data_IF_560807949949
#
_entry.id   IF_560807949949
#
_cell.length_a   1.000
_cell.length_b   1.000
_cell.length_c   1.000
_cell.angle_alpha   90.00
_cell.angle_beta   90.00
_cell.angle_gamma   90.00
#
_symmetry.space_group_name_H-M   'P 1'
#
loop_
_entity.id
_entity.type
_entity.pdbx_description
1 polymer ?
#
# COMPACT_ATOMS: atom_id res chain seq x y z
N UNK A 1 16.52 -20.66 -26.11
CA UNK A 1 14.73 -20.02 -26.03
C UNK A 1 14.40 -19.26 -24.71
N UNK A 2 14.30 -18.38 -25.31
CA UNK A 2 14.18 -16.77 -23.97
C UNK A 2 12.10 -16.87 -23.45
N UNK A 3 12.02 -16.81 -22.62
CA UNK A 3 10.52 -17.09 -22.35
C UNK A 3 9.81 -15.88 -22.50
N UNK A 4 10.17 -14.79 -23.18
CA UNK A 4 9.78 -13.98 -23.92
C UNK A 4 9.02 -14.04 -25.33
N UNK A 5 8.97 -15.21 -25.85
CA UNK A 5 8.87 -15.49 -27.27
C UNK A 5 6.63 -15.94 -26.93
N UNK A 6 6.05 -15.93 -25.45
CA UNK A 6 5.11 -16.30 -25.93
C UNK A 6 3.99 -14.55 -25.17
N UNK A 7 3.81 -14.24 -25.92
CA UNK A 7 3.12 -12.81 -25.95
C UNK A 7 1.60 -13.44 -26.38
N UNK A 8 1.53 -13.88 -25.61
CA UNK A 8 -0.16 -15.15 -25.81
C UNK A 8 -1.36 -13.26 -25.45
N UNK A 9 -1.91 -12.72 -26.70
CA UNK A 9 -2.98 -11.50 -27.25
C UNK A 9 -3.86 -11.70 -25.32
N UNK A 10 -4.02 -13.19 -24.93
CA UNK A 10 -4.99 -13.28 -23.84
C UNK A 10 -4.58 -12.49 -22.40
N UNK A 11 -3.13 -12.32 -22.21
CA UNK A 11 -2.73 -11.88 -21.04
C UNK A 11 -2.64 -10.39 -21.13
N UNK A 12 -2.20 -9.70 -22.73
CA UNK A 12 -2.68 -8.38 -22.44
C UNK A 12 -3.58 -7.56 -22.58
N UNK A 13 -4.60 -8.43 -22.96
CA UNK A 13 -6.20 -8.16 -22.88
C UNK A 13 -6.82 -8.36 -20.78
N UNK A 14 -5.99 -9.18 -20.70
CA UNK A 14 -6.61 -9.61 -18.83
C UNK A 14 -5.55 -8.42 -18.22
N UNK A 15 -4.55 -8.37 -18.36
CA UNK A 15 -3.85 -7.10 -17.55
C UNK A 15 -4.25 -5.59 -17.61
N UNK A 16 -5.00 -5.46 -18.93
CA UNK A 16 -5.17 -3.78 -19.41
C UNK A 16 -6.81 -3.81 -18.77
N UNK A 17 -7.85 -5.14 -18.64
CA UNK A 17 -9.03 -5.25 -18.19
C UNK A 17 -9.06 -5.51 -16.81
N UNK A 18 -8.02 -5.71 -15.98
CA UNK A 18 -7.66 -5.53 -14.48
C UNK A 18 -6.85 -4.19 -14.10
N UNK A 19 -6.35 -3.11 -15.08
CA UNK A 19 -5.83 -2.56 -14.46
C UNK A 19 -6.49 -1.48 -14.62
N UNK A 20 -7.55 -1.23 -16.07
CA UNK A 20 -8.68 -0.30 -16.27
C UNK A 20 -9.83 -0.42 -14.93
N UNK A 21 -10.07 -1.74 -14.88
CA UNK A 21 -10.89 -2.03 -13.08
C UNK A 21 -10.51 -1.05 -11.92
N UNK A 22 -9.46 -1.42 -12.01
CA UNK A 22 -8.35 -0.95 -10.68
C UNK A 22 -8.60 0.83 -10.85
N UNK A 23 -8.25 1.71 -11.88
CA UNK A 23 -8.36 3.38 -12.06
C UNK A 23 -9.94 3.48 -12.18
N UNK A 24 -10.69 2.48 -12.32
CA UNK A 24 -12.01 3.25 -12.50
C UNK A 24 -12.72 2.94 -10.76
N UNK A 25 -12.38 1.59 -10.27
CA UNK A 25 -12.55 1.58 -8.81
C UNK A 25 -12.30 2.85 -8.13
N UNK A 26 -10.81 2.66 -8.03
CA UNK A 26 -10.42 3.71 -7.15
C UNK A 26 -10.61 5.56 -7.47
N UNK A 27 -11.22 5.32 -8.75
CA UNK A 27 -11.72 7.10 -9.06
C UNK A 27 -12.70 6.90 -8.52
N UNK A 28 -13.60 6.34 -8.96
CA UNK A 28 -15.05 6.24 -7.98
C UNK A 28 -15.16 5.88 -6.98
N UNK A 29 -14.42 5.48 -5.99
CA UNK A 29 -13.83 5.58 -4.26
C UNK A 29 -13.82 6.51 -4.31
N UNK A 30 -12.93 7.52 -5.02
CA UNK A 30 -12.33 8.36 -4.45
C UNK A 30 -13.36 9.68 -4.52
N UNK A 31 -14.24 9.64 -5.72
CA UNK A 31 -15.28 10.66 -5.67
C UNK A 31 -16.40 10.52 -4.94
N UNK A 32 -17.12 9.05 -4.55
CA UNK A 32 -17.94 9.09 -3.55
C UNK A 32 -17.29 9.62 -2.41
N UNK A 33 -15.99 9.14 -1.58
CA UNK A 33 -15.98 9.14 -0.50
C UNK A 33 -15.74 11.17 -0.70
N UNK A 34 -15.36 11.95 -1.00
CA UNK A 34 -15.51 12.86 -1.56
C UNK A 34 -16.89 13.72 -1.49
N UNK A 35 -17.73 13.50 -2.28
CA UNK A 35 -19.14 13.33 -2.65
C UNK A 35 -20.24 12.83 -0.86
N UNK A 36 -19.66 11.71 -0.63
CA UNK A 36 -20.91 11.34 1.22
C UNK A 36 -20.18 11.19 2.47
N UNK A 37 -19.09 12.20 2.16
CA UNK A 37 -18.30 12.22 3.47
C UNK A 37 -18.52 14.10 4.09
N UNK A 38 -18.60 14.48 2.78
CA UNK A 38 -18.45 15.91 3.94
C UNK A 38 -20.21 16.71 3.73
N UNK A 39 -21.62 15.30 3.57
CA UNK A 39 -22.69 16.57 3.62
C UNK A 39 -23.42 15.82 4.26
N UNK A 40 -23.07 15.05 4.93
CA UNK A 40 -24.32 14.18 5.63
C UNK A 40 -23.36 13.56 6.94
N UNK A 41 -23.46 13.49 7.94
CA UNK A 41 -23.32 12.73 9.16
C UNK A 41 -24.51 11.31 9.59
N UNK A 42 -25.61 11.40 8.63
CA UNK A 42 -26.62 10.17 8.58
C UNK A 42 -26.03 9.49 7.30
N UNK A 43 -25.41 9.59 5.91
CA UNK A 43 -25.26 9.19 4.71
C UNK A 43 -24.67 7.88 5.31
N UNK A 44 -25.30 6.33 4.94
CA UNK A 44 -25.28 5.13 5.24
C UNK A 44 -24.71 5.08 4.42
N UNK A 45 -23.77 5.13 3.12
CA UNK A 45 -22.43 4.75 2.60
C UNK A 45 -21.08 4.31 2.81
N UNK A 46 -20.49 5.37 4.02
CA UNK A 46 -19.43 5.22 4.62
C UNK A 46 -19.50 5.14 6.10
N UNK A 47 -19.10 4.03 7.10
CA UNK A 47 -18.76 3.88 8.09
C UNK A 47 -18.43 4.66 8.89
N UNK A 48 -19.58 5.35 10.55
CA UNK A 48 -19.06 6.43 10.84
C UNK A 48 -17.97 6.74 11.46
N UNK A 49 -16.79 5.55 11.49
CA UNK A 49 -15.96 6.04 12.35
C UNK A 49 -14.93 5.62 11.21
N UNK A 50 -14.82 5.32 10.23
CA UNK A 50 -14.42 5.40 9.03
C UNK A 50 -13.94 7.29 8.75
N UNK A 51 -15.42 7.72 8.57
CA UNK A 51 -15.74 8.62 7.90
C UNK A 51 -15.09 9.79 9.17
N UNK A 52 -15.08 9.70 10.42
CA UNK A 52 -14.25 10.55 11.37
C UNK A 52 -12.89 10.56 11.54
N UNK A 53 -12.32 9.46 11.29
CA UNK A 53 -11.16 9.15 11.17
C UNK A 53 -10.15 9.25 9.75
N UNK A 54 -10.97 8.86 8.55
CA UNK A 54 -10.60 8.67 7.44
C UNK A 54 -9.57 7.05 7.33
N UNK A 55 -9.80 5.99 8.55
CA UNK A 55 -9.29 4.83 8.49
C UNK A 55 -10.32 4.37 9.49
N UNK A 56 -9.85 2.84 9.93
CA UNK A 56 -10.67 1.79 10.11
C UNK A 56 -9.63 1.68 11.57
N UNK A 57 -9.78 2.67 12.35
CA UNK A 57 -9.07 2.62 13.79
C UNK A 57 -9.20 1.66 14.81
N UNK A 58 -8.82 0.72 15.28
CA UNK A 58 -9.08 -0.44 16.35
C UNK A 58 -7.80 0.18 17.44
N UNK A 59 -8.63 -0.11 18.77
CA UNK A 59 -7.71 0.19 20.20
C UNK A 59 -7.03 1.79 20.13
N UNK A 60 -7.66 3.02 19.69
CA UNK A 60 -6.85 4.04 19.59
C UNK A 60 -6.33 4.22 21.13
N UNK A 61 -6.89 3.86 22.07
CA UNK A 61 -6.44 4.21 23.63
C UNK A 61 -5.32 3.23 23.63
N UNK A 62 -5.04 2.24 23.04
CA UNK A 62 -4.05 1.13 23.91
C UNK A 62 -2.23 1.92 23.25
N UNK A 63 -1.75 2.51 23.88
CA UNK A 63 -0.73 2.69 23.64
C UNK A 63 0.26 1.53 22.78
N UNK A 64 0.99 1.35 21.70
CA UNK A 64 1.75 0.44 21.15
C UNK A 64 0.71 -0.42 20.52
N UNK A 65 -0.46 -0.30 20.50
CA UNK A 65 -1.52 -1.45 20.13
C UNK A 65 -2.50 -1.27 19.48
N UNK A 66 -2.74 0.65 19.30
CA UNK A 66 -3.81 0.55 18.35
C UNK A 66 -3.05 0.05 17.33
N UNK A 67 -4.68 -0.03 15.68
CA UNK A 67 -4.20 -0.72 14.36
C UNK A 67 -2.92 0.14 13.50
N UNK A 68 -2.50 0.57 13.66
CA UNK A 68 -1.18 1.80 12.77
C UNK A 68 0.25 1.10 13.40
N UNK A 69 0.33 0.74 14.72
CA UNK A 69 0.80 0.25 15.30
C UNK A 69 0.95 -1.04 15.13
N UNK A 70 -0.14 -1.80 15.32
CA UNK A 70 -0.15 -3.29 14.14
C UNK A 70 0.53 -2.96 13.06
N UNK A 71 -0.06 -2.52 12.03
CA UNK A 71 0.39 -2.30 10.62
C UNK A 71 1.80 -1.82 10.62
N UNK A 72 2.36 -1.06 11.27
CA UNK A 72 4.04 -0.93 11.63
C UNK A 72 4.46 -2.61 11.39
N UNK A 73 3.95 -3.33 12.80
CA UNK A 73 4.92 -4.57 13.48
C UNK A 73 4.62 -5.37 12.09
N UNK A 74 3.59 -5.41 10.92
CA UNK A 74 3.23 -6.35 10.19
C UNK A 74 3.98 -5.62 8.84
N UNK A 75 4.12 -4.41 8.62
CA UNK A 75 4.64 -4.28 7.65
C UNK A 75 6.27 -4.22 7.51
N UNK A 76 6.60 -4.01 8.91
CA UNK A 76 8.13 -4.61 8.82
C UNK A 76 8.31 -6.14 8.77
N UNK A 77 7.69 -6.78 9.51
CA UNK A 77 8.38 -7.89 9.19
C UNK A 77 8.05 -9.03 8.34
N UNK A 78 6.70 -8.31 7.54
CA UNK A 78 6.34 -8.58 5.96
C UNK A 78 7.78 -8.53 5.35
N UNK A 79 7.84 -6.95 4.93
CA UNK A 79 9.40 -6.11 4.37
C UNK A 79 10.62 -7.28 4.50
N UNK A 80 10.92 -7.54 5.37
CA UNK A 80 11.94 -8.56 5.93
C UNK A 80 11.87 -9.88 5.30
N UNK A 81 10.29 -10.25 6.02
CA UNK A 81 10.35 -12.21 4.83
C UNK A 81 10.35 -11.77 3.48
N UNK A 82 9.49 -11.03 2.89
CA UNK A 82 9.64 -10.69 1.58
C UNK A 82 10.71 -10.41 0.80
N UNK A 83 11.69 -9.54 1.82
CA UNK A 83 13.50 -9.52 1.16
C UNK A 83 14.11 -10.70 1.57
N UNK A 84 13.84 -11.43 2.23
CA UNK A 84 14.83 -12.64 2.34
C UNK A 84 14.73 -13.59 1.16
N UNK A 85 13.07 -13.33 1.02
CA UNK A 85 12.44 -14.18 -0.54
C UNK A 85 12.77 -14.21 -1.62
N UNK A 86 13.17 -12.56 -1.88
CA UNK A 86 13.64 -12.30 -2.91
C UNK A 86 15.21 -12.46 -2.86
N UNK A 87 16.05 -12.26 -1.58
CA UNK A 87 17.16 -12.43 -2.23
C UNK A 87 17.43 -13.90 -2.94
N UNK A 88 16.80 -15.20 -2.28
CA UNK A 88 17.13 -16.09 -2.61
C UNK A 88 16.38 -16.87 -4.09
N UNK A 89 15.51 -15.97 -4.42
CA UNK A 89 15.13 -16.26 -5.43
C UNK A 89 15.21 -15.34 -6.93
N UNK A 90 15.91 -13.92 -6.76
CA UNK A 90 15.81 -13.11 -7.43
C UNK A 90 16.70 -13.64 -8.92
N UNK A 91 17.71 -14.11 -8.10
CA UNK A 91 18.47 -14.56 -9.39
C UNK A 91 18.24 -15.97 -10.46
N UNK A 92 17.08 -16.88 -9.95
CA UNK A 92 16.51 -17.36 -10.90
C UNK A 92 16.39 -16.97 -12.51
N UNK A 93 16.77 -17.72 -13.29
CA UNK A 93 16.04 -17.37 -14.62
C UNK A 93 14.74 -17.04 -14.70
N UNK A 94 14.73 -16.14 -15.35
CA UNK A 94 13.35 -15.97 -16.07
C UNK A 94 12.14 -14.97 -14.91
N UNK A 95 13.30 -14.50 -13.84
CA UNK A 95 12.67 -13.63 -12.73
C UNK A 95 12.34 -12.25 -13.36
N UNK A 96 13.79 -12.12 -13.79
CA UNK A 96 13.80 -10.69 -13.95
C UNK A 96 12.67 -9.57 -14.25
N UNK A 97 11.74 -9.86 -14.99
CA UNK A 97 10.35 -8.87 -14.64
C UNK A 97 9.69 -8.77 -13.52
N UNK A 98 9.18 -9.57 -12.72
CA UNK A 98 8.55 -10.17 -11.37
C UNK A 98 9.77 -9.55 -10.36
N UNK A 99 11.17 -9.10 -10.66
CA UNK A 99 11.92 -8.84 -10.04
C UNK A 99 11.76 -7.29 -10.16
N UNK A 100 11.35 -6.42 -11.35
CA UNK A 100 11.44 -5.64 -11.76
C UNK A 100 10.25 -4.48 -11.03
N UNK A 101 9.32 -5.56 -10.22
CA UNK A 101 8.04 -4.86 -9.73
C UNK A 101 8.05 -5.39 -7.77
N UNK A 102 8.86 -6.82 -7.89
CA UNK A 102 8.10 -7.38 -6.31
C UNK A 102 9.37 -6.14 -5.44
N UNK A 103 10.90 -6.14 -5.89
CA UNK A 103 12.16 -5.70 -5.52
C UNK A 103 11.62 -3.90 -5.09
N UNK A 104 11.18 -3.24 -5.70
CA UNK A 104 10.87 -1.90 -4.92
C UNK A 104 9.54 -1.74 -4.19
N UNK A 105 8.54 -2.64 -4.58
CA UNK A 105 7.39 -3.05 -3.13
C UNK A 105 7.87 -3.15 -1.85
N UNK A 106 9.15 -4.01 -1.48
CA UNK A 106 9.61 -4.77 -0.29
C UNK A 106 10.39 -2.90 0.25
N UNK A 107 10.59 -2.14 -0.07
CA UNK A 107 10.79 -1.00 -0.30
C UNK A 107 9.54 0.23 0.55
N UNK A 108 8.46 -0.53 -0.78
CA UNK A 108 7.25 0.26 -0.63
C UNK A 108 6.65 0.36 0.85
N UNK A 109 6.69 -1.26 1.08
CA UNK A 109 5.93 -1.38 1.98
C UNK A 109 6.78 -1.43 3.62
N UNK A 110 8.03 -1.35 3.89
CA UNK A 110 9.04 -0.54 4.47
C UNK A 110 8.79 0.52 5.16
N UNK A 111 8.55 1.19 3.99
CA UNK A 111 8.75 3.16 3.93
C UNK A 111 6.64 3.34 4.53
N UNK A 112 5.78 2.53 4.22
CA UNK A 112 4.64 2.18 4.30
C UNK A 112 4.45 2.17 6.24
N UNK A 113 4.88 1.35 6.81
CA UNK A 113 4.68 0.81 7.87
C UNK A 113 5.76 2.23 8.43
N UNK A 114 6.91 2.57 8.81
CA UNK A 114 7.27 3.83 8.93
C UNK A 114 6.19 4.89 8.96
N UNK A 115 5.65 5.39 7.80
CA UNK A 115 4.55 5.97 8.02
C UNK A 115 3.40 5.67 9.10
N UNK A 116 3.08 4.56 9.26
CA UNK A 116 1.95 4.22 10.29
C UNK A 116 2.51 4.21 11.32
N UNK A 117 4.14 4.04 11.93
CA UNK A 117 4.85 4.71 13.17
C UNK A 117 4.45 5.80 13.89
N UNK A 118 4.55 6.52 12.65
CA UNK A 118 4.65 8.06 12.31
C UNK A 118 3.30 8.83 12.77
N UNK A 119 2.23 8.21 12.30
CA UNK A 119 0.92 7.86 12.77
C UNK A 119 0.30 7.80 13.95
N UNK A 120 0.61 6.31 13.91
CA UNK A 120 0.58 6.00 15.72
C UNK A 120 1.44 6.67 16.70
N UNK A 121 2.76 7.55 16.56
CA UNK A 121 3.41 8.39 17.40
C UNK A 121 2.83 9.74 17.61
N UNK A 122 1.83 10.23 16.90
CA UNK A 122 1.41 11.49 16.46
C UNK A 122 0.19 11.04 17.96
N UNK A 123 -0.69 9.78 17.44
CA UNK A 123 -2.06 9.57 18.07
C UNK A 123 -1.41 9.63 19.72
N UNK A 124 -0.66 9.19 19.95
CA UNK A 124 0.04 9.04 21.43
C UNK A 124 -0.11 10.18 22.12
N UNK A 125 0.85 11.08 21.40
CA UNK A 125 1.19 12.45 21.89
C UNK A 125 -0.11 13.31 22.41
N UNK A 126 -1.13 13.25 21.20
CA UNK A 126 -2.18 13.80 21.70
C UNK A 126 -3.27 13.61 22.58
N UNK A 127 -2.61 12.33 23.21
CA UNK A 127 -2.89 12.06 24.55
C UNK A 127 -4.51 11.88 24.62
N UNK A 128 -5.08 11.10 23.79
CA UNK A 128 -6.43 10.81 23.63
C UNK A 128 -6.85 10.09 25.12
N UNK A 129 -7.95 10.68 25.90
CA UNK A 129 -8.25 10.72 27.13
C UNK A 129 -8.58 9.45 27.42
N UNK A 130 -7.88 8.65 29.00
CA UNK A 130 -7.57 7.66 28.62
C UNK A 130 -9.15 7.43 29.07
N UNK A 131 -9.53 6.14 28.87
CA UNK A 131 -10.76 5.41 29.20
C UNK A 131 -10.97 5.59 30.64
N UNK A 132 -10.05 5.91 31.61
CA UNK A 132 -10.32 5.99 33.19
C UNK A 132 -10.99 7.27 33.74
N UNK A 133 -10.97 8.24 32.64
CA UNK A 133 -11.52 9.87 33.24
C UNK A 133 -12.51 10.09 32.43
N UNK A 134 -13.43 9.11 32.01
CA UNK A 134 -14.32 9.35 31.18
C UNK A 134 -15.87 9.07 32.41
N UNK A 135 -15.62 8.18 33.14
CA UNK A 135 -16.77 7.90 34.16
C UNK A 135 -17.41 8.49 35.26
N UNK A 136 -16.46 9.35 35.50
CA UNK A 136 -16.24 10.11 37.01
C UNK A 136 -16.61 12.28 36.47
N UNK A 137 -16.24 12.54 35.21
CA UNK A 137 -15.73 13.57 34.91
C UNK A 137 -17.39 14.50 34.67
N UNK A 138 -18.08 15.42 35.45
CA UNK A 138 -18.98 16.03 35.06
C UNK A 138 -18.73 16.97 33.79
N UNK A 139 -19.47 16.96 32.47
CA UNK A 139 -19.04 17.24 31.16
C UNK A 139 -19.08 18.61 31.18
N UNK A 140 -19.64 19.36 32.25
CA UNK A 140 -19.16 20.81 32.08
C UNK A 140 -18.25 21.43 32.67
N UNK A 141 -17.70 21.02 33.40
CA UNK A 141 -16.26 21.27 34.21
C UNK A 141 -15.05 21.29 33.13
N UNK A 142 -15.21 20.16 32.23
CA UNK A 142 -13.98 19.92 31.52
C UNK A 142 -13.15 20.73 30.63
N UNK A 143 -14.38 21.36 29.78
CA UNK A 143 -14.50 22.54 28.48
C UNK A 143 -13.28 24.11 29.23
N UNK A 144 -13.08 24.15 30.66
CA UNK A 144 -12.43 25.47 31.05
C UNK A 144 -11.39 24.99 31.24
N UNK A 145 -10.82 23.91 31.82
CA UNK A 145 -10.11 23.51 32.08
C UNK A 145 -8.71 23.15 30.92
N UNK A 146 -9.35 22.21 29.85
CA UNK A 146 -8.67 21.65 28.80
C UNK A 146 -7.98 23.37 27.95
N UNK A 147 -8.67 24.15 27.93
CA UNK A 147 -8.45 25.17 27.29
C UNK A 147 -6.97 26.22 27.86
N UNK A 148 -6.68 26.47 29.18
CA UNK A 148 -5.66 26.41 29.84
C UNK A 148 -4.79 25.65 30.09
N UNK A 149 -4.60 24.45 30.35
CA UNK A 149 -3.23 23.38 29.77
C UNK A 149 -3.38 23.38 28.52
N UNK A 150 -3.87 23.60 27.32
CA UNK A 150 -3.31 23.81 25.89
C UNK A 150 -2.15 24.93 25.94
N UNK A 151 -3.07 25.99 26.51
CA UNK A 151 -2.38 27.59 26.63
C UNK A 151 -0.59 27.26 26.75
N UNK A 152 -0.89 26.70 28.38
CA UNK A 152 0.48 26.62 28.76
C UNK A 152 1.26 25.73 28.21
N UNK A 153 0.85 24.70 27.88
CA UNK A 153 2.28 23.43 27.12
C UNK A 153 2.18 24.27 25.52
N UNK A 154 1.48 25.24 24.73
CA UNK A 154 2.54 25.86 23.73
C UNK A 154 3.15 26.69 24.18
N UNK A 155 3.31 27.76 25.43
CA UNK A 155 4.06 28.51 26.01
C UNK A 155 5.39 27.83 26.61
N UNK A 156 5.57 26.96 26.58
CA UNK A 156 7.02 26.38 26.90
C UNK A 156 7.86 25.93 25.73
N UNK A 157 7.34 25.71 24.56
CA UNK A 157 8.08 24.58 23.41
C UNK A 157 8.50 26.09 22.48
N UNK A 158 8.14 27.21 22.57
CA UNK A 158 8.07 28.22 22.17
C UNK A 158 9.74 28.93 22.40
N UNK A 159 9.66 28.40 23.32
CA UNK A 159 11.24 29.16 24.37
C UNK A 159 12.30 28.49 24.49
N UNK A 160 12.20 27.13 23.90
CA UNK A 160 13.88 26.76 23.77
C UNK A 160 13.90 26.41 21.93
N UNK A 161 13.36 26.34 21.10
CA UNK A 161 13.59 26.65 19.60
C UNK A 161 13.85 25.39 18.55
N UNK A 162 14.57 24.99 20.21
CA UNK A 162 15.29 23.33 19.31
C UNK A 162 14.33 22.08 19.14
N UNK A 163 13.73 22.30 20.19
CA UNK A 163 12.55 21.11 19.85
C UNK A 163 11.76 21.22 18.52
N UNK A 164 10.76 22.38 18.16
CA UNK A 164 10.26 22.33 17.27
C UNK A 164 10.61 22.41 15.46
N UNK A 165 12.32 22.60 15.46
CA UNK A 165 12.80 22.33 14.03
C UNK A 165 13.20 20.59 14.18
N UNK A 166 13.51 20.40 15.46
CA UNK A 166 13.56 18.69 15.30
C UNK A 166 12.74 18.04 14.75
N UNK A 167 11.49 18.20 15.23
CA UNK A 167 9.86 17.43 14.85
C UNK A 167 9.38 18.14 13.77
N UNK A 168 9.20 19.34 13.35
CA UNK A 168 9.16 20.21 11.35
C UNK A 168 10.44 19.00 10.88
N UNK A 169 11.42 18.90 11.44
CA UNK A 169 12.30 18.30 10.32
C UNK A 169 12.31 16.35 10.31
N UNK A 170 11.77 15.72 11.61
CA UNK A 170 11.05 14.65 11.66
C UNK A 170 10.03 14.26 11.03
N UNK A 171 8.81 15.37 10.41
CA UNK A 171 7.81 15.13 9.81
C UNK A 171 8.05 15.21 8.47
N UNK A 172 8.82 15.57 8.12
CA UNK A 172 9.47 16.44 6.46
C UNK A 172 9.95 15.44 6.36
N UNK A 173 11.37 14.07 7.05
CA UNK A 173 11.69 13.18 6.73
C UNK A 173 10.85 12.43 6.72
N UNK A 174 10.19 11.56 6.82
CA UNK A 174 9.37 10.80 7.48
C UNK A 174 8.49 10.55 6.33
N UNK A 175 7.74 11.71 6.02
CA UNK A 175 6.55 12.07 4.73
C UNK A 175 7.80 11.54 3.29
N UNK A 176 9.29 12.26 3.10
CA UNK A 176 9.72 11.75 1.68
C UNK A 176 10.07 10.43 2.43
N UNK A 177 10.39 9.72 3.07
CA UNK A 177 10.99 8.55 2.97
C UNK A 177 9.05 7.49 2.56
N UNK A 178 8.28 7.75 2.94
CA UNK A 178 7.08 7.46 2.75
C UNK A 178 6.61 7.72 1.31
N UNK A 179 6.79 8.49 0.98
CA UNK A 179 6.09 8.72 -0.46
C UNK A 179 7.26 8.36 -1.67
N UNK A 180 8.62 8.70 -1.25
CA UNK A 180 9.53 8.02 -2.04
C UNK A 180 9.57 6.26 -2.10
N UNK A 181 9.29 6.00 -1.15
CA UNK A 181 8.67 4.69 -1.12
C UNK A 181 8.05 4.26 -1.48
N UNK A 182 7.13 4.43 -1.52
CA UNK A 182 5.69 3.95 -1.91
C UNK A 182 5.80 4.87 -3.95
N UNK A 183 6.13 5.85 -3.89
CA UNK A 183 5.76 5.79 -5.42
C UNK A 183 6.97 4.97 -6.00
N UNK A 184 8.15 4.45 -5.12
CA UNK A 184 8.92 3.51 -6.18
C UNK A 184 8.51 2.69 -6.10
N UNK A 185 7.69 1.62 -5.74
CA UNK A 185 6.98 0.98 -5.30
C UNK A 185 5.88 0.87 -6.69
N UNK A 186 5.23 1.91 -6.90
CA UNK A 186 3.83 2.27 -7.89
C UNK A 186 4.93 2.65 -9.15
N UNK A 187 5.70 2.69 -9.39
CA UNK A 187 6.73 3.77 -10.41
C UNK A 187 7.82 2.98 -10.63
N UNK A 188 8.57 2.01 -10.86
CA UNK A 188 9.60 0.86 -10.62
C UNK A 188 10.18 1.35 -11.57
N UNK A 189 9.88 1.38 -12.97
CA UNK A 189 11.07 1.65 -14.24
C UNK A 189 10.95 3.32 -14.34
N UNK A 190 10.57 4.53 -13.86
CA UNK A 190 10.37 5.63 -13.98
C UNK A 190 11.97 6.33 -14.23
N UNK A 191 12.33 7.23 -14.37
CA UNK A 191 13.46 7.80 -14.88
C UNK A 191 13.49 8.76 -13.46
N UNK A 192 14.76 9.24 -12.18
CA UNK A 192 14.72 10.19 -11.26
C UNK A 192 14.42 11.72 -11.52
N UNK A 193 14.39 12.25 -12.54
CA UNK A 193 13.79 13.53 -12.58
C UNK A 193 12.39 13.67 -12.28
N UNK A 194 11.57 13.09 -13.49
CA UNK A 194 9.91 12.79 -13.54
C UNK A 194 9.48 11.96 -11.88
N UNK A 195 10.15 11.24 -11.68
CA UNK A 195 9.96 10.70 -10.42
C UNK A 195 9.78 11.43 -9.14
N UNK A 196 10.74 12.14 -9.15
CA UNK A 196 11.36 13.50 -7.99
C UNK A 196 10.00 14.51 -8.28
N UNK A 197 9.33 14.97 -9.36
CA UNK A 197 8.68 15.86 -9.65
C UNK A 197 7.53 15.14 -9.09
N UNK A 198 6.98 13.79 -9.17
CA UNK A 198 5.91 13.16 -8.74
C UNK A 198 5.69 13.13 -7.23
N UNK A 199 6.94 12.69 -6.80
CA UNK A 199 7.11 12.33 -5.48
C UNK A 199 6.60 14.21 -4.57
N UNK A 200 7.25 15.31 -5.41
CA UNK A 200 7.43 16.12 -4.66
C UNK A 200 5.52 17.11 -4.79
N UNK A 201 5.15 16.26 -5.96
CA UNK A 201 3.45 16.99 -6.40
C UNK A 201 2.71 16.57 -5.58
N UNK A 202 3.16 14.58 -4.85
CA UNK A 202 1.99 14.12 -4.36
C UNK A 202 2.23 14.36 -2.67
N UNK A 203 3.49 15.11 -2.46
CA UNK A 203 3.47 15.65 -1.14
C UNK A 203 2.76 16.87 -0.91
N UNK A 204 2.96 17.87 -2.02
CA UNK A 204 2.90 18.86 -2.01
C UNK A 204 0.80 19.01 -1.92
N UNK A 205 0.74 18.66 -2.75
CA UNK A 205 -1.04 17.79 -2.60
C UNK A 205 -1.82 17.10 -1.75
N UNK A 206 -0.46 16.54 -1.10
CA UNK A 206 -1.39 16.02 0.16
C UNK A 206 -1.67 17.04 1.63
N UNK A 207 -1.34 18.19 1.54
CA UNK A 207 -0.95 19.56 2.28
C UNK A 207 -2.24 20.03 2.30
N UNK A 208 -2.82 19.73 1.14
CA UNK A 208 -4.38 20.44 0.79
C UNK A 208 -5.60 19.75 1.24
N UNK A 209 -5.16 18.52 1.49
CA UNK A 209 -5.86 17.16 1.69
C UNK A 209 -6.38 17.27 3.48
N UNK A 210 -7.78 17.24 3.80
CA UNK A 210 -7.95 16.93 4.80
C UNK A 210 -7.60 15.63 5.46
N UNK A 211 -7.19 15.48 6.73
CA UNK A 211 -6.48 13.99 7.04
C UNK A 211 -7.41 13.04 7.22
N UNK A 212 -8.81 13.01 7.39
CA UNK A 212 -10.17 12.14 7.01
C UNK A 212 -10.08 11.35 5.54
N UNK A 213 -9.29 12.42 4.67
CA UNK A 213 -9.37 11.96 3.29
C UNK A 213 -7.88 11.02 3.21
N UNK A 214 -6.70 11.35 3.70
CA UNK A 214 -5.31 10.79 3.40
C UNK A 214 -5.53 9.60 2.97
N UNK A 215 -6.25 8.59 3.67
CA UNK A 215 -6.12 7.41 3.03
C UNK A 215 -6.39 7.03 1.26
N UNK A 216 -7.61 8.14 1.29
CA UNK A 216 -8.41 7.58 0.24
C UNK A 216 -7.38 8.21 -1.23
N UNK A 217 -6.86 9.27 -0.52
CA UNK A 217 -5.70 10.55 -1.43
C UNK A 217 -4.51 9.30 -1.95
N UNK A 218 -3.99 9.22 -0.87
CA UNK A 218 -2.82 8.06 -1.18
C UNK A 218 -2.94 6.90 -2.14
N UNK A 219 -4.18 5.80 -1.67
CA UNK A 219 -4.44 4.71 -2.52
C UNK A 219 -4.73 5.71 -4.02
N UNK A 220 -5.17 6.30 -3.76
CA UNK A 220 -5.53 6.94 -5.60
C UNK A 220 -4.80 7.02 -5.82
N UNK A 221 -3.52 8.01 -5.69
CA UNK A 221 -2.26 8.44 -6.57
C UNK A 221 -1.49 6.88 -6.72
N UNK A 222 -1.49 6.34 -5.65
CA UNK A 222 -0.86 4.82 -5.76
C UNK A 222 -1.39 3.99 -7.10
N UNK A 223 -2.66 4.05 -7.00
CA UNK A 223 -3.24 2.45 -7.85
C UNK A 223 -2.97 3.15 -9.08
N UNK A 224 -3.64 4.74 -9.25
CA UNK A 224 -3.25 5.27 -10.65
C UNK A 224 -2.35 5.18 -11.29
N UNK A 225 -1.36 5.57 -10.34
CA UNK A 225 -0.22 5.90 -11.01
C UNK A 225 0.68 4.34 -11.46
N UNK A 226 0.37 3.39 -10.27
CA UNK A 226 1.00 2.16 -10.56
C UNK A 226 0.21 1.49 -11.94
N UNK A 227 -1.26 1.70 -12.08
CA UNK A 227 -1.74 0.93 -13.00
C UNK A 227 -1.64 1.78 -14.76
N UNK A 228 -1.32 2.71 -14.58
CA UNK A 228 -1.05 3.70 -15.87
C UNK A 228 0.13 3.68 -16.36
N UNK A 229 1.15 3.38 -15.14
CA UNK A 229 2.62 2.73 -15.43
C UNK A 229 2.49 1.38 -15.99
N UNK A 230 1.57 0.86 -15.92
CA UNK A 230 2.13 -0.68 -16.33
C UNK A 230 0.93 -0.80 -18.30
N UNK A 231 -0.07 -0.19 -17.94
CA UNK A 231 -0.56 0.30 -19.05
C UNK A 231 0.21 0.63 -20.36
N UNK A 232 1.16 1.35 -20.44
CA UNK A 232 1.79 2.67 -20.85
C UNK A 232 3.34 1.48 -21.24
N UNK A 233 3.73 0.07 -20.43
CA UNK A 233 4.75 -1.03 -20.91
C UNK A 233 4.12 -1.38 -22.52
N UNK A 234 5.15 -1.38 -23.01
CA UNK A 234 5.36 -1.79 -24.73
C UNK A 234 4.43 -2.99 -24.40
N UNK A 235 3.85 -3.90 -26.07
CA UNK A 235 3.46 -4.78 -25.83
C UNK A 235 3.49 -6.23 -25.69
N UNK A 236 5.04 -6.28 -25.83
CA UNK A 236 6.14 -7.25 -25.85
C UNK A 236 6.64 -7.42 -24.26
N UNK A 237 6.14 -6.49 -23.60
CA UNK A 237 6.36 -6.88 -21.92
C UNK A 237 5.02 -6.94 -21.21
N UNK A 238 3.92 -7.29 -21.77
CA UNK A 238 2.34 -7.52 -21.25
C UNK A 238 2.10 -8.90 -21.25
N UNK A 239 3.04 -9.79 -20.78
CA UNK A 239 2.95 -11.47 -20.28
C UNK A 239 1.99 -11.78 -19.15
N UNK A 240 2.24 -12.67 -18.74
CA UNK A 240 1.79 -13.17 -17.80
C UNK A 240 2.02 -12.44 -16.49
N UNK A 241 3.16 -12.32 -15.96
CA UNK A 241 2.99 -10.87 -14.76
C UNK A 241 2.62 -9.97 -14.91
N UNK A 242 2.82 -8.94 -15.86
CA UNK A 242 2.40 -8.29 -16.50
C UNK A 242 0.21 -8.99 -15.75
N UNK A 243 -0.57 -9.68 -16.55
CA UNK A 243 -1.64 -9.88 -16.46
C UNK A 243 -2.26 -10.14 -15.26
N UNK A 244 -0.87 -11.01 -14.07
CA UNK A 244 -1.54 -11.85 -12.91
C UNK A 244 -1.13 -10.83 -12.04
N UNK A 245 -0.47 -9.61 -11.78
CA UNK A 245 -0.45 -9.12 -10.97
C UNK A 245 -1.31 -7.68 -10.31
N UNK A 246 -2.18 -6.83 -11.38
CA UNK A 246 -3.32 -6.64 -10.93
C UNK A 246 -4.61 -7.53 -10.50
N UNK A 247 -4.54 -8.60 -11.04
CA UNK A 247 -5.61 -9.51 -10.45
C UNK A 247 -5.05 -10.00 -9.11
N UNK A 248 -4.36 -10.08 -8.88
CA UNK A 248 -3.95 -11.06 -7.70
C UNK A 248 -3.89 -9.91 -6.06
N UNK A 249 -3.57 -8.56 -6.98
CA UNK A 249 -2.84 -7.62 -5.94
C UNK A 249 -4.19 -6.29 -6.18
N UNK A 250 -3.54 -5.80 -7.44
CA UNK A 250 -4.25 -4.39 -7.47
C UNK A 250 -6.00 -4.17 -7.39
N UNK A 251 -6.74 -5.37 -8.33
CA UNK A 251 -8.24 -5.22 -8.08
C UNK A 251 -8.48 -5.40 -6.48
N UNK A 252 -7.92 -6.93 -5.99
CA UNK A 252 -8.45 -7.00 -4.27
C UNK A 252 -8.20 -5.75 -3.47
N UNK A 253 -7.10 -5.59 -3.47
CA UNK A 253 -6.69 -4.21 -2.34
C UNK A 253 -7.93 -3.08 -3.11
N UNK A 254 -8.48 -2.69 -4.08
CA UNK A 254 -9.60 -1.68 -4.38
C UNK A 254 -10.71 -2.44 -3.46
N UNK A 255 -11.03 -3.29 -3.68
CA UNK A 255 -11.84 -3.88 -3.00
C UNK A 255 -11.99 -3.95 -1.32
N UNK A 256 -10.93 -4.07 -1.11
CA UNK A 256 -10.97 -4.51 0.39
C UNK A 256 -10.65 -2.96 0.96
N UNK A 257 -10.23 -2.08 0.56
CA UNK A 257 -10.90 -0.71 0.57
C UNK A 257 -12.18 0.10 0.55
N UNK A 258 -13.09 -0.94 -0.42
CA UNK A 258 -14.15 -0.30 -0.41
C UNK A 258 -14.94 -0.76 1.52
N UNK A 259 -14.62 -2.47 1.46
CA UNK A 259 -14.88 -2.94 2.50
C UNK A 259 -14.61 -2.41 3.87
N UNK A 260 -13.59 -1.67 3.70
CA UNK A 260 -12.91 -1.01 5.16
C UNK A 260 -13.74 0.48 5.48
N UNK A 261 -13.87 0.78 4.15
CA UNK A 261 -14.55 2.61 4.49
C UNK A 261 -16.17 2.03 4.50
N UNK A 262 -16.83 1.05 4.27
CA UNK A 262 -18.29 0.77 4.27
C UNK A 262 -18.73 -0.29 5.21
N UNK A 263 -17.33 -1.24 6.31
CA UNK A 263 -17.95 -1.94 7.29
C UNK A 263 -17.22 -1.95 8.41
N UNK A 264 -15.92 -0.85 8.54
CA UNK A 264 -15.74 -0.89 9.48
C UNK A 264 -15.80 -1.13 10.98
N UNK A 265 -16.55 -0.62 11.19
CA UNK A 265 -17.84 -1.17 12.66
C UNK A 265 -18.27 -2.15 12.83
N UNK A 266 -18.50 -2.81 11.47
CA UNK A 266 -19.39 -4.04 11.75
C UNK A 266 -18.73 -5.40 11.73
N UNK A 267 -17.81 -5.29 10.50
CA UNK A 267 -16.63 -6.31 10.28
C UNK A 267 -15.40 -5.96 10.83
N UNK A 268 -14.70 -5.08 10.47
CA UNK A 268 -13.11 -5.31 10.51
C UNK A 268 -12.42 -4.55 11.82
N UNK A 269 -13.58 -3.52 12.00
CA UNK A 269 -12.32 -3.21 13.67
C UNK A 269 -12.04 -3.94 14.29
N UNK A 270 -13.32 -5.17 14.60
CA UNK A 270 -13.07 -6.14 16.05
C UNK A 270 -12.96 -7.36 15.56
N UNK A 271 -12.92 -7.91 14.33
CA UNK A 271 -12.37 -9.26 13.95
C UNK A 271 -10.80 -8.96 13.01
N UNK A 272 -10.44 -8.26 12.60
CA UNK A 272 -9.54 -7.88 11.73
C UNK A 272 -8.56 -6.63 12.10
N UNK A 273 -8.70 -6.05 13.07
CA UNK A 273 -7.79 -4.92 13.93
C UNK A 273 -8.13 -3.70 13.22
N UNK A 274 -9.03 -3.47 12.69
CA UNK A 274 -9.03 -2.53 11.89
C UNK A 274 -8.33 -2.62 10.54
N UNK A 275 -7.77 -1.19 10.10
CA UNK A 275 -6.84 -1.08 8.96
C UNK A 275 -5.78 -2.08 8.67
N UNK A 276 -5.52 -2.56 9.53
CA UNK A 276 -4.30 -3.87 9.58
C UNK A 276 -4.64 -4.68 8.47
N UNK A 277 -6.17 -4.85 8.31
CA UNK A 277 -7.08 -6.15 7.55
C UNK A 277 -6.42 -5.50 5.84
N UNK A 278 -6.57 -4.19 5.32
CA UNK A 278 -6.11 -3.57 4.30
C UNK A 278 -4.28 -3.64 3.81
N UNK A 279 -4.02 -3.56 4.70
CA UNK A 279 -2.64 -3.13 4.65
C UNK A 279 -1.75 -4.23 4.98
N UNK A 280 -2.07 -4.82 5.42
CA UNK A 280 -1.61 -6.66 5.88
C UNK A 280 -2.05 -7.39 4.67
N UNK A 281 -3.16 -7.22 3.48
CA UNK A 281 -3.34 -7.91 2.91
C UNK A 281 -2.37 -7.79 1.59
N UNK A 282 -1.84 -6.42 1.19
CA UNK A 282 -1.04 -6.04 -0.17
C UNK A 282 0.56 -6.96 0.09
N UNK A 283 1.16 -6.76 1.26
CA UNK A 283 2.60 -7.94 0.87
C UNK A 283 2.13 -9.44 1.51
N UNK A 284 0.67 -9.78 1.42
CA UNK A 284 0.33 -10.82 1.52
C UNK A 284 -0.02 -11.45 0.05
N UNK A 285 -0.55 -10.66 -0.28
CA UNK A 285 -0.92 -10.84 -2.09
C UNK A 285 0.54 -10.72 -2.79
N UNK A 286 1.28 -9.72 -2.54
CA UNK A 286 2.55 -9.77 -3.24
C UNK A 286 3.16 -11.14 -2.91
N UNK A 287 3.42 -11.82 -1.94
CA UNK A 287 4.27 -13.12 -1.45
C UNK A 287 3.05 -14.09 -2.36
N UNK A 288 1.95 -13.92 -2.51
CA UNK A 288 1.06 -15.27 -3.02
C UNK A 288 1.59 -14.77 -4.82
N UNK A 289 1.32 -13.48 -5.30
CA UNK A 289 1.75 -13.24 -6.57
C UNK A 289 3.41 -13.96 -6.99
N UNK A 290 3.99 -13.36 -5.98
CA UNK A 290 5.61 -13.61 -6.16
C UNK A 290 6.02 -15.55 -6.49
N UNK A 291 5.47 -15.94 -6.05
CA UNK A 291 5.47 -17.81 -5.50
C UNK A 291 4.76 -18.21 -6.74
N UNK A 292 3.49 -17.95 -7.63
CA UNK A 292 2.99 -17.90 -8.39
C UNK A 292 3.46 -17.67 -9.46
N UNK A 293 4.11 -16.51 -9.71
CA UNK A 293 5.43 -16.25 -10.86
C UNK A 293 6.42 -16.98 -10.87
N UNK A 294 7.06 -17.65 -9.59
CA UNK A 294 8.11 -18.47 -9.42
C UNK A 294 7.88 -19.54 -10.26
N UNK A 295 6.55 -20.36 -10.21
CA UNK A 295 6.35 -21.83 -9.89
C UNK A 295 5.77 -21.61 -11.78
N UNK A 296 5.17 -20.89 -11.83
CA UNK A 296 4.71 -20.68 -13.90
C UNK A 296 5.85 -20.59 -14.35
N UNK A 297 6.85 -19.85 -14.22
CA UNK A 297 8.75 -19.60 -14.97
C UNK A 297 9.16 -21.05 -15.00
N UNK A 298 9.03 -21.63 -13.90
CA UNK A 298 10.05 -23.01 -13.20
C UNK A 298 9.34 -24.08 -14.03
N UNK A 299 7.81 -24.27 -14.36
CA UNK A 299 7.04 -25.12 -14.96
C UNK A 299 7.81 -25.02 -16.90
N UNK A 300 7.76 -24.05 -17.32
CA UNK A 300 7.46 -23.08 -18.42
C UNK A 300 9.05 -23.73 -18.73
N UNK A 301 10.18 -23.60 -18.25
CA UNK A 301 11.84 -23.98 -18.35
C UNK A 301 12.09 -25.50 -18.02
N UNK A 302 11.54 -26.36 -17.20
CA UNK A 302 10.85 -27.48 -17.37
C UNK A 302 10.84 -28.38 -18.55
N UNK A 303 9.52 -28.03 -18.86
CA UNK A 303 8.57 -28.15 -19.91
C UNK A 303 9.59 -28.35 -21.34
N UNK A 304 10.63 -26.86 -21.57
CA UNK A 304 11.53 -26.84 -22.76
C UNK A 304 12.57 -27.67 -22.36
N UNK A 305 13.05 -28.15 -21.29
CA UNK A 305 14.01 -28.47 -21.46
C UNK A 305 14.04 -30.12 -22.00
N UNK A 306 12.68 -30.21 -21.67
CA UNK A 306 11.76 -31.73 -22.25
C UNK A 306 12.13 -32.01 -23.43
N UNK A 307 11.26 -31.09 -24.13
CA UNK A 307 10.73 -31.22 -25.43
C UNK A 307 12.37 -31.10 -26.28
N UNK A 308 13.02 -30.17 -25.94
CA UNK A 308 14.80 -30.74 -26.54
C UNK A 308 15.32 -31.64 -26.45
N UNK A 309 15.13 -31.98 -24.78
CA UNK A 309 15.81 -33.49 -24.75
C UNK A 309 14.93 -34.90 -25.69
N UNK A 310 13.90 -34.32 -26.03
CA UNK A 310 12.83 -35.41 -26.76
C UNK A 310 13.26 -35.00 -28.17
N UNK A 311 13.58 -33.73 -28.76
CA UNK A 311 13.97 -33.67 -30.27
C UNK A 311 15.34 -34.03 -30.86
N UNK A 312 16.00 -33.76 -29.48
CA UNK A 312 17.57 -34.54 -29.52
C UNK A 312 17.43 -36.27 -29.77
N UNK A 313 16.66 -36.32 -28.87
CA UNK A 313 16.99 -38.28 -28.88
C UNK A 313 16.34 -38.85 -30.33
N UNK A 314 15.50 -37.94 -31.17
CA UNK A 314 14.68 -38.33 -32.06
C UNK A 314 15.71 -38.15 -33.32
N UNK A 315 16.72 -37.07 -33.17
CA UNK A 315 17.73 -36.70 -34.15
C UNK A 315 18.74 -37.85 -33.70
N UNK A 316 19.25 -38.34 -32.85
CA UNK A 316 19.89 -39.55 -32.47
C UNK A 316 19.70 -40.72 -32.93
N UNK A 317 18.14 -41.28 -33.21
CA UNK A 317 17.70 -42.20 -34.16
C UNK A 317 17.59 -42.38 -35.40
N UNK A 318 18.24 -41.12 -36.42
CA UNK A 318 18.17 -41.14 -37.66
C UNK A 318 19.40 -41.84 -38.41
N UNK A 319 19.27 -42.84 -38.16
CA UNK A 319 20.58 -43.57 -38.71
C UNK A 319 20.59 -43.28 -40.31
N UNK A 320 21.85 -42.27 -40.83
CA UNK A 320 22.46 -42.11 -41.84
C UNK A 320 22.52 -43.37 -43.00
N UNK A 321 21.49 -43.76 -44.00
CA UNK A 321 21.86 -44.62 -44.69
C UNK A 321 22.25 -44.24 -46.37
#
# INVERSE_FOLDING_TARGET
MSYSDTNDPAFESMGNAAHYTNIASTLFFAYAVVSFVKDDANDPLFDKSWKQDGFCVTHKEIPFWNSHDACLYFDMMAALLLGALYWKQRNALGMERVNEIFGPSILGILAHGIGHGAVAHRMREMGLPTLAEEDDLDKTTIDENINERIMEINMMDDILGVGEVSERGRNVFVMVCFWVGLMKAALPNLRMAPFAAMVLAAMAGQQFVDRQFAFTYVQTILLVAFSVNQLARKKEEKDFVYATHPMVVGVPVTFIGWIESTQCSAFVKDSFYGHLIYDGFIPVAMLVWYVVCYLQIKESRDNSFESIAKTADRKGKVKVS
#
